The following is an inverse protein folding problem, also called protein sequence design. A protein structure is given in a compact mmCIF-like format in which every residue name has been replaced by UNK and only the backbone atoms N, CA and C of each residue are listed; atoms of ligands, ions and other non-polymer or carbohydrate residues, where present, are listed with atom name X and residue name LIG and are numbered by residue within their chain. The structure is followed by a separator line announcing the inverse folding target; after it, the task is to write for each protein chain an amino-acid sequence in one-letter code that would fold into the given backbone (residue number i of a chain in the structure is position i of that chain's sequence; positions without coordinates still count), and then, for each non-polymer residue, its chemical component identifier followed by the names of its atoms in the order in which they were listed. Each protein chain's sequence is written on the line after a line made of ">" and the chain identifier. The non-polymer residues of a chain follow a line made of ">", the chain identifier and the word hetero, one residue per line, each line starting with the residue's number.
data_IF_401085968276
#
_entry.id   IF_401085968276
#
_cell.length_a   1.000
_cell.length_b   1.000
_cell.length_c   1.000
_cell.angle_alpha   90.00
_cell.angle_beta   90.00
_cell.angle_gamma   90.00
#
_symmetry.space_group_name_H-M   'P 1'
#
loop_
_entity.id
_entity.type
_entity.pdbx_description
1 polymer ?
#
# COMPACT_ATOMS: atom_id res chain seq x y z
N UNK A 1 -0.35 -16.52 20.02
CA UNK A 1 -1.42 -15.86 18.98
C UNK A 1 -0.94 -16.83 17.73
N UNK A 2 -1.66 -16.79 16.31
CA UNK A 2 -1.36 -17.91 15.37
C UNK A 2 -0.91 -16.70 14.35
N UNK A 3 -0.31 -17.48 13.69
CA UNK A 3 0.56 -16.98 12.16
C UNK A 3 -0.34 -15.67 11.94
N UNK A 4 -1.47 -16.03 11.72
CA UNK A 4 -2.37 -15.37 10.74
C UNK A 4 -2.70 -13.72 11.73
N UNK A 5 -2.44 -13.71 13.09
CA UNK A 5 -2.98 -13.26 14.05
C UNK A 5 -1.57 -12.07 14.40
N UNK A 6 -0.26 -12.61 14.21
CA UNK A 6 0.79 -12.02 14.36
C UNK A 6 0.84 -11.49 12.48
N UNK A 7 0.68 -12.05 11.26
CA UNK A 7 0.77 -11.41 10.25
C UNK A 7 -0.22 -10.12 10.07
N UNK A 8 -1.76 -10.18 10.44
CA UNK A 8 -2.53 -9.02 10.34
C UNK A 8 -2.04 -7.83 11.56
N UNK A 9 -1.02 -7.77 13.11
CA UNK A 9 -0.63 -6.82 13.97
C UNK A 9 0.30 -6.52 13.18
N UNK A 10 1.16 -7.44 12.09
CA UNK A 10 2.77 -6.65 11.36
C UNK A 10 1.98 -5.78 10.00
N UNK A 11 0.94 -6.02 9.69
CA UNK A 11 0.17 -5.21 8.52
C UNK A 11 -0.51 -3.87 9.21
N UNK A 12 -1.34 -3.95 10.32
CA UNK A 12 -1.78 -3.02 10.72
C UNK A 12 -0.31 -2.18 11.53
N UNK A 13 0.41 -2.44 11.90
CA UNK A 13 1.93 -1.66 12.66
C UNK A 13 2.30 -1.22 11.15
N UNK A 14 2.49 -1.86 10.12
CA UNK A 14 3.26 -0.87 8.93
C UNK A 14 2.28 0.23 8.66
N UNK A 15 0.89 -0.06 8.50
CA UNK A 15 -0.03 0.91 7.88
C UNK A 15 -0.09 1.91 8.87
N UNK A 16 0.07 1.68 10.08
CA UNK A 16 -0.35 2.77 11.08
C UNK A 16 0.53 3.84 10.74
N UNK A 17 2.64 3.33 10.96
CA UNK A 17 3.48 3.67 10.64
C UNK A 17 3.39 4.63 9.09
N UNK A 18 3.15 3.96 8.31
CA UNK A 18 3.05 4.81 7.10
C UNK A 18 1.83 6.25 7.12
N UNK A 19 0.80 5.61 7.73
CA UNK A 19 0.20 7.12 7.95
C UNK A 19 0.61 7.81 8.68
N UNK A 20 0.95 7.70 9.80
CA UNK A 20 1.74 8.79 10.40
C UNK A 20 2.77 9.26 9.70
N UNK A 21 3.71 8.97 8.69
CA UNK A 21 4.43 9.42 8.31
C UNK A 21 4.16 10.65 6.99
N UNK A 22 3.17 10.08 6.43
CA UNK A 22 2.11 10.79 5.25
C UNK A 22 1.40 11.95 6.06
N UNK A 23 0.86 11.73 7.17
CA UNK A 23 0.36 13.17 7.66
C UNK A 23 1.62 14.24 8.38
N UNK A 24 2.35 13.84 8.92
CA UNK A 24 3.47 14.62 9.19
C UNK A 24 4.19 15.02 8.22
N UNK A 25 4.63 14.53 7.29
CA UNK A 25 5.28 15.13 6.16
C UNK A 25 4.40 16.39 4.76
N UNK A 26 4.99 17.27 4.84
CA UNK A 26 4.34 18.47 3.81
C UNK A 26 4.30 18.29 2.44
N UNK A 27 5.62 17.46 2.54
CA UNK A 27 5.80 17.71 0.38
C UNK A 27 5.46 16.59 0.13
N UNK A 28 4.46 16.66 -0.62
CA UNK A 28 3.18 15.72 -1.46
C UNK A 28 4.00 14.67 -2.47
N UNK A 29 5.06 15.37 -2.86
CA UNK A 29 5.91 13.72 -3.49
C UNK A 29 6.48 12.54 -2.51
N UNK A 30 6.85 13.33 -1.41
CA UNK A 30 7.42 12.65 -0.70
C UNK A 30 6.13 12.00 0.40
N UNK A 31 5.02 12.40 0.35
CA UNK A 31 4.00 11.31 0.63
C UNK A 31 3.91 10.36 0.11
N UNK A 32 4.23 10.10 -1.41
CA UNK A 32 3.47 9.35 -2.51
C UNK A 32 4.01 7.70 -1.81
N UNK A 33 5.46 7.44 -1.87
CA UNK A 33 6.17 6.35 -1.25
C UNK A 33 5.85 5.55 0.12
N UNK A 34 5.30 6.42 1.01
CA UNK A 34 4.52 6.27 2.34
C UNK A 34 3.38 5.47 1.62
N UNK A 35 2.11 6.27 0.52
CA UNK A 35 1.13 5.93 0.51
C UNK A 35 1.62 4.59 -0.26
N UNK A 36 2.18 4.38 -1.24
CA UNK A 36 2.25 2.70 -1.65
C UNK A 36 2.02 1.63 -0.11
N UNK A 37 3.15 2.07 0.41
CA UNK A 37 3.50 1.29 1.82
C UNK A 37 1.89 0.75 2.37
N UNK A 38 1.19 2.17 2.53
CA UNK A 38 -0.06 1.87 2.97
C UNK A 38 -1.27 0.84 2.60
N UNK A 39 -1.25 1.40 1.00
CA UNK A 39 -1.51 0.69 0.02
C UNK A 39 -1.47 -1.27 0.05
N UNK A 40 -0.09 -1.21 0.32
CA UNK A 40 -0.04 -3.13 0.34
C UNK A 40 0.26 -3.40 1.80
N UNK A 41 -0.14 -2.67 2.92
CA UNK A 41 -0.44 -2.91 4.27
C UNK A 41 -1.96 -3.43 3.86
N UNK A 42 -2.82 -2.39 3.35
CA UNK A 42 -4.23 -2.68 3.27
C UNK A 42 -4.56 -4.07 2.42
N UNK A 43 -3.58 -4.42 1.30
CA UNK A 43 -3.79 -5.48 0.40
C UNK A 43 -3.73 -7.23 1.48
N UNK A 44 -2.30 -6.94 1.83
CA UNK A 44 -1.99 -8.03 3.28
C UNK A 44 -3.65 -7.80 4.25
N UNK A 45 -4.12 -6.87 4.42
CA UNK A 45 -4.90 -7.14 5.89
C UNK A 45 -5.82 -7.54 4.93
N UNK A 46 -6.50 -7.20 3.81
CA UNK A 46 -7.57 -7.54 2.96
C UNK A 46 -7.85 -9.12 3.23
N UNK A 47 -6.30 -10.21 2.56
CA UNK A 47 -5.83 -11.53 2.46
C UNK A 47 -5.97 -11.72 4.07
N UNK A 48 -5.75 -11.44 4.69
CA UNK A 48 -5.50 -12.09 6.01
C UNK A 48 -7.16 -12.33 6.78
N UNK A 49 -7.72 -11.10 6.43
CA UNK A 49 -9.27 -10.52 7.63
C UNK A 49 -10.74 -11.68 6.63
N UNK A 50 -10.30 -11.73 5.61
CA UNK A 50 -11.52 -12.00 4.10
C UNK A 50 -11.13 -13.88 4.13
N UNK A 51 -11.49 -14.91 4.57
CA UNK A 51 -11.00 -16.39 4.99
C UNK A 51 -11.70 -16.69 3.82
N UNK A 52 -12.32 -15.92 2.47
CA UNK A 52 -13.54 -16.17 1.50
C UNK A 52 -12.13 -16.18 0.07
N UNK A 53 -12.56 -17.62 -0.85
CA UNK A 53 -12.08 -17.18 -2.47
C UNK A 53 -12.23 -15.84 -2.86
N UNK A 54 -13.41 -14.93 -2.48
CA UNK A 54 -13.67 -13.79 -2.79
C UNK A 54 -12.69 -12.92 -2.53
N UNK A 55 -12.55 -13.05 -0.98
CA UNK A 55 -11.25 -11.61 -0.29
C UNK A 55 -10.09 -11.75 -1.07
N UNK A 56 -9.95 -13.14 -1.94
CA UNK A 56 -8.39 -13.62 -2.21
C UNK A 56 -8.65 -12.52 -3.57
N UNK A 57 -9.37 -12.62 -4.17
CA UNK A 57 -9.67 -11.63 -5.16
C UNK A 57 -9.77 -10.26 -5.31
N UNK A 58 -10.16 -9.49 -4.38
CA UNK A 58 -10.29 -8.61 -4.05
C UNK A 58 -8.96 -7.96 -3.46
N UNK A 59 -8.29 -8.98 -2.77
CA UNK A 59 -6.88 -8.73 -2.21
C UNK A 59 -5.79 -8.19 -3.42
N UNK A 60 -5.44 -9.39 -4.49
CA UNK A 60 -5.26 -9.13 -5.63
C UNK A 60 -5.83 -8.39 -6.38
N UNK A 61 -6.85 -7.66 -6.52
CA UNK A 61 -7.14 -6.74 -7.27
C UNK A 61 -6.85 -5.16 -7.01
N UNK A 62 -6.61 -5.24 -5.41
CA UNK A 62 -6.35 -3.96 -4.62
C UNK A 62 -5.09 -4.19 -4.90
N UNK A 63 -4.03 -5.25 -4.65
CA UNK A 63 -2.84 -4.74 -4.68
C UNK A 63 -2.25 -4.61 -6.18
N UNK A 64 -2.67 -4.90 -7.33
CA UNK A 64 -2.26 -4.74 -8.33
C UNK A 64 -2.42 -3.57 -9.05
N UNK A 65 -3.73 -2.60 -8.44
CA UNK A 65 -4.12 -1.51 -8.60
C UNK A 65 -3.08 -0.37 -7.83
N UNK A 66 -2.51 -1.70 -6.89
CA UNK A 66 -1.84 -0.40 -6.15
C UNK A 66 -0.57 -0.43 -6.93
N UNK A 67 -0.15 -1.45 -7.39
CA UNK A 67 1.50 -1.39 -7.94
C UNK A 67 1.37 -0.60 -9.58
N UNK A 68 0.31 -0.51 -9.71
CA UNK A 68 0.23 0.35 -11.08
C UNK A 68 0.42 1.79 -10.44
N UNK A 69 -0.25 1.99 -9.30
CA UNK A 69 -0.23 3.75 -8.22
C UNK A 69 1.30 3.71 -8.38
N UNK A 70 1.88 2.39 -7.92
CA UNK A 70 3.75 2.61 -7.36
C UNK A 70 4.31 3.40 -8.67
N UNK A 71 3.89 2.36 -9.92
CA UNK A 71 4.57 2.93 -11.14
C UNK A 71 4.57 4.36 -11.91
N UNK A 72 3.23 4.82 -11.44
CA UNK A 72 2.58 6.27 -11.70
C UNK A 72 3.63 7.12 -10.59
N UNK A 73 3.46 7.13 -9.68
CA UNK A 73 4.35 7.50 -8.83
C UNK A 73 6.02 7.55 -9.07
N UNK A 74 6.40 6.33 -9.49
CA UNK A 74 7.46 6.47 -9.86
C UNK A 74 7.72 7.24 -11.44
N UNK A 75 6.86 7.15 -11.78
CA UNK A 75 7.37 7.85 -13.72
C UNK A 75 7.51 9.45 -12.91
N UNK A 76 6.47 9.62 -12.14
CA UNK A 76 6.67 11.33 -11.75
C UNK A 76 7.42 11.51 -10.93
N UNK A 77 8.06 11.05 -10.54
CA UNK A 77 9.66 11.19 -9.85
C UNK A 77 10.93 11.37 -10.82
N UNK A 78 10.74 10.40 -11.64
CA UNK A 78 11.21 10.15 -12.68
C UNK A 78 11.53 11.66 -13.98
N UNK A 79 10.40 13.04 -13.65
CA UNK A 79 10.89 13.47 -14.33
C UNK A 79 9.42 13.50 -15.09
N UNK A 80 8.66 12.31 -15.58
CA UNK A 80 7.23 11.96 -16.31
C UNK A 80 7.77 12.13 -17.80
N UNK A 81 6.85 11.44 -18.76
CA UNK A 81 7.09 12.13 -20.09
C UNK A 81 7.14 13.71 -20.49
N UNK A 82 8.45 13.74 -20.33
CA UNK A 82 8.74 15.19 -21.27
C UNK A 82 8.18 14.96 -22.57
N UNK A 83 6.92 15.46 -22.63
CA UNK A 83 6.61 15.81 -24.04
C UNK A 83 7.90 17.23 -24.88
N UNK A 84 8.44 16.50 -25.91
CA UNK A 84 8.85 17.16 -26.51
C UNK A 84 8.23 17.50 -27.90
#
# INVERSE_FOLDING_TARGET
>A
MNADEVALFICAAVAAYAAVRILLEKNTLRKLPFLNVLSFAVAGAIALLLPHPLGIIAAAAYFIGSTLESNAIASTYAGGIRQQ
#
